data_IF_435398488975
#
_entry.id   IF_435398488975
#
_cell.length_a   1.000
_cell.length_b   1.000
_cell.length_c   1.000
_cell.angle_alpha   90.00
_cell.angle_beta   90.00
_cell.angle_gamma   90.00
#
_symmetry.space_group_name_H-M   'P 1'
#
loop_
_entity.id
_entity.type
_entity.pdbx_description
1 polymer ?
#
# COMPACT_ATOMS: atom_id res chain seq x y z
N UNK A 1 13.49 17.93 12.91
CA UNK A 1 14.24 16.96 11.62
C UNK A 1 14.85 15.84 11.58
N UNK A 2 15.67 15.50 12.88
CA UNK A 2 15.71 14.33 13.93
C UNK A 2 14.53 12.94 12.97
N UNK A 3 13.65 13.05 13.71
CA UNK A 3 12.40 12.06 13.47
C UNK A 3 11.82 11.99 11.80
N UNK A 4 12.29 12.76 10.84
CA UNK A 4 12.38 12.45 9.85
C UNK A 4 13.50 12.05 9.22
N UNK A 5 14.21 12.21 9.40
CA UNK A 5 15.58 11.60 9.36
C UNK A 5 15.39 9.80 9.61
N UNK A 6 15.07 9.64 10.41
CA UNK A 6 14.52 8.25 11.00
C UNK A 6 13.42 7.20 9.87
N UNK A 7 12.45 8.73 10.14
CA UNK A 7 10.94 7.80 9.02
C UNK A 7 12.23 7.28 7.73
N UNK A 8 12.77 8.33 7.08
CA UNK A 8 13.52 8.11 5.57
C UNK A 8 14.44 6.72 5.90
N UNK A 9 15.12 6.64 7.07
CA UNK A 9 15.76 5.35 7.04
C UNK A 9 15.52 4.34 7.05
N UNK A 10 14.72 3.98 8.26
CA UNK A 10 13.09 3.12 7.99
C UNK A 10 12.74 2.74 7.09
N UNK A 11 11.74 3.41 6.52
CA UNK A 11 11.12 3.55 5.22
C UNK A 11 11.83 2.89 4.22
N UNK A 12 13.15 3.56 3.53
CA UNK A 12 13.91 2.88 2.67
C UNK A 12 14.52 1.95 3.35
N UNK A 13 14.55 1.58 4.29
CA UNK A 13 15.36 -0.10 4.56
C UNK A 13 14.50 -1.25 4.68
N UNK A 14 13.15 -1.00 4.43
CA UNK A 14 12.08 -1.60 4.86
C UNK A 14 11.66 -2.15 3.05
N UNK A 15 11.57 -1.40 2.39
CA UNK A 15 11.65 -1.42 0.91
C UNK A 15 12.71 -2.08 0.32
N UNK A 16 13.83 -1.63 0.61
CA UNK A 16 15.58 -2.29 -0.07
C UNK A 16 15.26 -3.99 0.47
N UNK A 17 15.05 -4.14 1.84
CA UNK A 17 14.96 -5.35 2.41
C UNK A 17 13.94 -6.11 1.68
N UNK A 18 12.14 -5.99 1.47
CA UNK A 18 11.75 -6.68 0.78
C UNK A 18 11.75 -6.96 -0.43
N UNK A 19 12.26 -6.03 -1.26
CA UNK A 19 12.95 -6.10 -3.12
C UNK A 19 14.07 -7.01 -2.59
N UNK A 20 15.27 -6.97 -1.98
CA UNK A 20 15.93 -7.67 -1.99
C UNK A 20 15.59 -9.54 -1.43
N UNK A 21 14.87 -9.20 -0.56
CA UNK A 21 14.32 -10.88 -0.04
C UNK A 21 13.34 -11.52 -1.13
N UNK A 22 12.94 -10.94 -2.60
CA UNK A 22 11.64 -10.66 -3.32
C UNK A 22 12.34 -12.00 -4.82
N UNK A 23 13.76 -11.96 -4.89
CA UNK A 23 14.40 -12.22 -5.20
C UNK A 23 15.36 -13.94 -4.61
N UNK A 24 14.61 -13.92 -3.26
CA UNK A 24 15.48 -14.86 -2.33
C UNK A 24 14.33 -16.19 -1.47
N UNK A 25 13.59 -15.48 -1.52
CA UNK A 25 12.36 -15.84 -0.65
C UNK A 25 10.66 -14.87 -1.22
N UNK A 26 10.22 -15.47 -2.42
CA UNK A 26 9.14 -14.67 -2.93
C UNK A 26 8.21 -14.36 -2.04
N UNK A 27 7.79 -15.91 -1.56
CA UNK A 27 6.16 -15.99 -0.94
C UNK A 27 6.71 -15.25 0.50
N UNK A 28 7.75 -15.33 1.42
CA UNK A 28 7.93 -14.18 2.75
C UNK A 28 8.05 -13.16 2.22
N UNK A 29 8.52 -12.37 1.28
CA UNK A 29 8.60 -11.13 0.88
C UNK A 29 7.29 -10.18 0.30
N UNK A 30 6.66 -11.34 -0.50
CA UNK A 30 5.67 -11.30 -0.62
C UNK A 30 4.56 -10.69 0.43
N UNK A 31 4.24 -11.84 1.56
CA UNK A 31 3.68 -11.63 2.99
C UNK A 31 4.13 -10.12 3.98
N UNK A 32 5.18 -9.64 3.57
CA UNK A 32 5.85 -8.87 3.92
C UNK A 32 5.79 -7.52 3.27
N UNK A 33 5.59 -7.56 2.43
CA UNK A 33 5.12 -6.48 1.63
C UNK A 33 3.77 -6.10 1.43
N UNK A 34 3.16 -7.05 1.82
CA UNK A 34 0.94 -7.41 2.10
C UNK A 34 1.16 -6.66 3.36
N UNK A 35 1.66 -7.30 4.23
CA UNK A 35 1.37 -6.17 5.93
C UNK A 35 1.36 -4.58 5.25
N UNK A 36 0.67 -4.21 6.32
CA UNK A 36 0.02 -3.16 6.06
C UNK A 36 1.54 -1.81 6.94
N UNK A 37 2.64 -2.24 6.32
CA UNK A 37 3.84 -1.67 7.39
C UNK A 37 4.06 0.00 6.82
N UNK A 38 3.41 0.72 5.85
CA UNK A 38 3.66 1.89 5.67
C UNK A 38 2.25 2.17 6.91
N UNK A 39 1.29 2.18 7.09
CA UNK A 39 0.24 2.55 7.86
C UNK A 39 0.64 2.07 8.98
N UNK A 40 1.31 0.74 9.41
CA UNK A 40 2.11 0.69 10.97
C UNK A 40 3.29 1.86 11.25
N UNK A 41 3.88 2.31 10.33
CA UNK A 41 5.02 3.45 10.51
C UNK A 41 4.38 4.89 10.69
N UNK A 42 3.66 5.11 10.17
CA UNK A 42 2.78 6.24 9.54
C UNK A 42 1.97 6.81 11.21
N UNK A 43 1.22 5.64 11.52
CA UNK A 43 0.37 5.80 12.49
C UNK A 43 1.40 5.89 13.53
N UNK A 44 2.39 5.19 13.98
CA UNK A 44 3.48 5.29 15.05
C UNK A 44 3.83 6.93 14.86
N UNK A 45 4.53 7.27 13.92
CA UNK A 45 5.39 8.36 14.10
C UNK A 45 4.34 9.33 14.15
N UNK A 46 3.04 9.53 13.47
CA UNK A 46 1.65 10.26 13.90
C UNK A 46 1.40 11.03 14.86
N UNK A 47 1.04 9.68 15.78
CA UNK A 47 0.86 9.66 17.26
C UNK A 47 2.22 10.08 17.82
N UNK A 48 3.43 10.07 17.71
CA UNK A 48 4.77 10.24 18.26
C UNK A 48 4.87 12.17 17.99
N UNK A 49 4.30 12.20 16.62
CA UNK A 49 4.59 13.94 16.26
C UNK A 49 3.27 14.73 16.63
N UNK A 50 2.52 14.60 17.19
CA UNK A 50 1.32 15.11 16.85
C UNK A 50 0.13 14.46 18.54
N UNK A 51 0.63 13.54 18.77
CA UNK A 51 -0.31 13.32 20.14
C UNK A 51 -2.02 13.13 20.12
N UNK A 52 -2.37 13.16 18.93
CA UNK A 52 -3.69 13.22 18.84
C UNK A 52 -4.26 11.70 18.26
N UNK A 53 -4.91 10.94 19.35
CA UNK A 53 -5.06 9.47 18.92
C UNK A 53 -6.32 9.47 18.45
N UNK A 54 -7.36 10.62 18.18
CA UNK A 54 -8.48 10.67 17.29
C UNK A 54 -8.01 10.62 16.06
N UNK A 55 -7.41 11.73 15.67
CA UNK A 55 -6.55 11.40 14.09
C UNK A 55 -5.82 10.36 13.80
N UNK A 56 -5.29 9.68 14.75
CA UNK A 56 -4.08 8.42 14.78
C UNK A 56 -5.58 7.17 14.10
N UNK A 57 -6.78 7.05 14.95
CA UNK A 57 -7.96 6.58 14.96
C UNK A 57 -8.68 6.75 13.39
N UNK A 58 -9.07 8.02 13.05
CA UNK A 58 -9.92 8.26 11.75
C UNK A 58 -8.43 7.66 10.56
N UNK A 59 -7.61 7.87 10.85
CA UNK A 59 -6.85 7.71 9.97
C UNK A 59 -6.43 6.06 9.34
N UNK A 60 -6.70 5.12 10.72
CA UNK A 60 -6.16 3.72 10.25
C UNK A 60 -7.89 3.25 9.90
N UNK A 61 -8.92 3.84 10.19
CA UNK A 61 -10.32 3.88 9.39
C UNK A 61 -9.87 3.86 8.03
N UNK A 62 -9.61 5.11 7.67
CA UNK A 62 -9.70 6.16 6.02
C UNK A 62 -8.91 4.38 5.49
N UNK A 63 -7.39 4.29 6.06
CA UNK A 63 -6.65 3.01 5.45
C UNK A 63 -7.25 1.97 5.28
N UNK A 64 -7.77 1.42 6.40
CA UNK A 64 -8.82 -0.04 6.12
C UNK A 64 -10.01 -0.05 4.97
N UNK A 65 -10.44 1.62 4.83
CA UNK A 65 -11.77 1.18 3.68
C UNK A 65 -10.99 1.43 2.36
N UNK A 66 -9.90 1.80 2.13
CA UNK A 66 -8.64 1.97 1.02
C UNK A 66 -8.18 0.53 0.53
N UNK A 67 -8.29 -0.71 1.57
CA UNK A 67 -7.59 -1.58 1.33
C UNK A 67 -8.58 -2.51 0.42
N UNK A 68 -9.96 -2.68 0.47
CA UNK A 68 -10.28 -2.88 -1.02
C UNK A 68 -9.97 -2.19 -2.36
N UNK A 69 -10.11 -1.06 -2.56
CA UNK A 69 -9.48 -0.27 -3.71
C UNK A 69 -8.14 -0.63 -4.26
N UNK A 70 -7.34 -0.57 -2.62
CA UNK A 70 -6.09 -1.20 -3.49
C UNK A 70 -5.63 -2.78 -3.75
N UNK A 71 -6.91 -3.41 -3.64
CA UNK A 71 -6.53 -4.84 -4.02
C UNK A 71 -6.55 -4.72 -5.86
N UNK A 72 -7.52 -4.05 -6.23
CA UNK A 72 -7.74 -3.65 -7.75
C UNK A 72 -5.92 -3.74 -8.68
N UNK A 73 -5.04 -3.45 -7.73
CA UNK A 73 -3.42 -3.49 -8.10
C UNK A 73 -3.30 -4.71 -9.04
N UNK A 74 -3.81 -5.62 -7.93
CA UNK A 74 -3.53 -7.34 -8.20
C UNK A 74 -4.08 -7.64 -9.48
N UNK A 75 -5.21 -7.22 -9.67
CA UNK A 75 -5.90 -7.98 -10.28
C UNK A 75 -5.50 -8.62 -11.89
N UNK A 76 -4.63 -7.55 -12.61
CA UNK A 76 -3.93 -7.89 -13.86
C UNK A 76 -2.97 -9.21 -13.85
N UNK A 77 -2.37 -9.24 -12.76
CA UNK A 77 -1.57 -10.32 -11.93
C UNK A 77 -1.95 -11.19 -11.65
N UNK A 78 -2.98 -11.48 -11.25
CA UNK A 78 -3.73 -12.83 -10.71
C UNK A 78 -3.98 -13.49 -12.10
N UNK A 79 -4.01 -12.29 -13.32
CA UNK A 79 -4.82 -12.59 -14.60
C UNK A 79 -3.36 -12.69 -15.98
N UNK A 80 -2.36 -12.96 -15.29
CA UNK A 80 -1.11 -12.07 -16.13
C UNK A 80 -1.34 -14.08 -16.81
N UNK A 81 -1.02 -14.92 -16.47
CA UNK A 81 -1.11 -16.25 -17.02
C UNK A 81 -2.31 -16.26 -18.41
N UNK A 82 -3.41 -16.21 -17.73
CA UNK A 82 -4.60 -16.41 -18.68
C UNK A 82 -4.47 -15.36 -19.99
N UNK A 83 -4.13 -14.46 -19.95
CA UNK A 83 -4.29 -12.81 -20.61
C UNK A 83 -3.20 -12.78 -21.37
N UNK A 84 -1.75 -13.60 -20.90
CA UNK A 84 -0.15 -13.61 -21.90
C UNK A 84 0.11 -12.27 -21.33
N UNK A 85 0.20 -11.57 -20.73
CA UNK A 85 0.61 -9.98 -19.98
C UNK A 85 2.05 -10.13 -19.43
N UNK A 86 2.87 -9.34 -20.13
CA UNK A 86 3.98 -9.40 -19.77
C UNK A 86 3.80 -8.22 -18.57
N UNK A 87 5.27 -7.97 -18.15
CA UNK A 87 5.38 -7.14 -16.14
C UNK A 87 4.61 -5.76 -16.72
N UNK A 88 5.00 -5.05 -17.70
CA UNK A 88 4.25 -3.66 -18.09
C UNK A 88 3.17 -3.46 -17.78
N UNK A 89 2.27 -4.74 -18.98
CA UNK A 89 1.03 -4.44 -19.07
C UNK A 89 0.58 -5.01 -17.59
N UNK A 90 0.46 -5.60 -16.94
CA UNK A 90 0.40 -5.69 -15.64
C UNK A 90 0.47 -4.52 -14.74
N UNK A 91 1.73 -3.95 -14.61
CA UNK A 91 2.00 -2.50 -14.02
C UNK A 91 1.03 -1.37 -14.21
N UNK A 92 1.10 -0.92 -15.64
CA UNK A 92 0.20 0.08 -15.96
C UNK A 92 -1.07 -0.02 -15.80
N UNK A 93 -1.98 -1.25 -16.30
CA UNK A 93 -2.98 -1.36 -16.11
C UNK A 93 -3.73 -1.60 -14.63
N UNK A 94 -2.56 -2.17 -13.73
CA UNK A 94 -2.81 -1.79 -12.27
C UNK A 94 -3.00 -0.65 -11.77
N UNK A 95 -1.92 0.07 -12.20
CA UNK A 95 -2.09 1.39 -11.84
C UNK A 95 -3.54 2.01 -12.25
N UNK A 96 -3.59 1.58 -13.48
CA UNK A 96 -5.38 2.30 -14.36
C UNK A 96 -6.46 2.10 -13.39
N UNK A 97 -6.54 0.56 -12.69
CA UNK A 97 -7.46 -0.36 -11.88
C UNK A 97 -7.35 0.81 -10.73
N UNK A 98 -6.23 1.28 -9.81
CA UNK A 98 -6.48 1.92 -8.78
C UNK A 98 -6.85 3.30 -8.77
N UNK A 99 -6.83 3.82 -10.06
CA UNK A 99 -7.11 5.28 -10.50
C UNK A 99 -8.92 5.35 -10.54
N UNK A 100 -9.28 4.26 -11.55
CA UNK A 100 -10.67 3.83 -11.62
C UNK A 100 -11.07 3.52 -10.52
N UNK A 101 -10.76 2.90 -9.45
CA UNK A 101 -11.70 2.46 -8.23
C UNK A 101 -11.56 3.37 -7.19
N UNK A 102 -10.75 4.29 -6.97
CA UNK A 102 -10.58 5.59 -5.87
C UNK A 102 -11.88 6.47 -7.15
N UNK A 103 -11.97 6.61 -7.90
CA UNK A 103 -13.20 7.44 -8.83
C UNK A 103 -14.55 6.37 -8.33
N UNK A 104 -14.68 5.51 -8.60
CA UNK A 104 -15.41 4.56 -8.12
C UNK A 104 -16.00 5.13 -6.68
N UNK A 105 -14.97 4.62 -6.14
CA UNK A 105 -15.33 4.55 -4.07
C UNK A 105 -15.72 6.27 -4.03
N UNK A 106 -15.22 6.89 -4.68
CA UNK A 106 -15.46 8.18 -4.16
C UNK A 106 -16.61 8.74 -4.85
N UNK A 107 -17.12 8.27 -5.72
CA UNK A 107 -18.55 8.45 -6.13
C UNK A 107 -19.68 7.75 -5.58
N UNK A 108 -19.36 6.52 -5.09
CA UNK A 108 -20.43 5.84 -3.94
C UNK A 108 -20.46 6.66 -2.59
N UNK A 109 -19.21 6.77 -2.14
CA UNK A 109 -19.41 7.55 -0.77
C UNK A 109 -19.65 8.93 -0.97
N UNK A 110 -20.39 9.69 -1.99
CA UNK A 110 -20.71 10.95 -2.22
C UNK A 110 -22.09 10.64 -2.04
N UNK A 111 -23.01 9.49 -2.86
CA UNK A 111 -24.08 9.13 -3.05
C UNK A 111 -24.92 8.62 -1.61
N UNK A 112 -23.76 8.10 -0.78
CA UNK A 112 -24.57 7.42 0.55
C UNK A 112 -24.44 8.21 1.24
#
# INVERSE_FOLDING_TARGET
>A
MWLTIAKLVVAASLITFVSWLSGKKTGLAGFLTALPLTTLLALAFSQVEWGDSKQSVEYAKSVFVAIPVSLLFFIPYLLAEKLNLNFWNCYISGIGLLGAGYFIHNHLTKII
#
